data_IF_007194784759
#
_entry.id   IF_007194784759
#
_cell.length_a   1.000
_cell.length_b   1.000
_cell.length_c   1.000
_cell.angle_alpha   90.00
_cell.angle_beta   90.00
_cell.angle_gamma   90.00
#
_symmetry.space_group_name_H-M   'P 1'
#
loop_
_entity.id
_entity.type
_entity.pdbx_description
1 polymer ?
#
# COMPACT_ATOMS: atom_id res chain seq x y z
N UNK A 1 -11.78 -51.89 11.63
CA UNK A 1 -11.35 -51.80 10.20
C UNK A 1 -12.27 -50.49 9.98
N UNK A 2 -12.29 -49.31 9.06
CA UNK A 2 -11.19 -48.91 8.28
C UNK A 2 -10.03 -47.93 8.91
N UNK A 3 -8.66 -47.93 8.71
CA UNK A 3 -7.51 -47.18 8.40
C UNK A 3 -7.96 -46.58 7.37
N UNK A 4 -7.98 -45.22 7.45
CA UNK A 4 -7.51 -44.46 6.07
C UNK A 4 -6.57 -43.68 6.26
N UNK A 5 -5.44 -44.85 5.52
CA UNK A 5 -4.06 -44.57 5.44
C UNK A 5 -4.09 -43.40 4.26
N UNK A 6 -3.97 -42.28 5.04
CA UNK A 6 -3.53 -40.82 3.75
C UNK A 6 -2.90 -41.20 3.07
N UNK A 7 -2.27 -42.00 2.35
CA UNK A 7 -1.01 -42.03 0.87
C UNK A 7 -0.84 -40.93 0.47
N UNK A 8 -0.51 -40.04 1.24
CA UNK A 8 -0.20 -38.57 0.49
C UNK A 8 1.16 -39.02 0.17
N UNK A 9 1.36 -38.69 -1.13
CA UNK A 9 2.79 -38.95 -1.89
C UNK A 9 3.79 -37.51 -1.15
N UNK A 10 4.81 -37.92 -1.04
CA UNK A 10 5.67 -37.23 -0.12
C UNK A 10 6.13 -36.01 -1.71
N UNK A 11 5.78 -34.96 -1.30
CA UNK A 11 6.20 -33.86 -2.19
C UNK A 11 7.23 -33.78 -2.45
N UNK A 12 8.13 -33.08 -3.33
CA UNK A 12 9.40 -32.80 -3.83
C UNK A 12 9.83 -31.84 -2.22
N UNK A 13 9.18 -30.81 -1.59
CA UNK A 13 9.50 -29.90 -1.19
C UNK A 13 9.72 -31.11 0.80
N UNK A 14 9.11 -32.45 0.68
CA UNK A 14 9.47 -33.45 1.46
C UNK A 14 10.69 -34.36 1.49
N UNK A 15 10.98 -34.53 0.42
CA UNK A 15 12.27 -35.10 0.18
C UNK A 15 13.79 -35.14 0.89
N UNK A 16 13.61 -33.78 1.51
CA UNK A 16 14.94 -33.94 2.40
C UNK A 16 16.54 -33.63 1.52
N UNK A 17 15.82 -33.67 0.38
CA UNK A 17 17.23 -33.15 -0.47
C UNK A 17 18.20 -31.89 -0.20
N UNK A 18 19.05 -31.87 -0.34
CA UNK A 18 19.68 -30.44 -0.46
C UNK A 18 19.19 -28.96 -1.22
N UNK A 19 18.96 -28.32 -0.91
CA UNK A 19 18.72 -27.27 -1.40
C UNK A 19 18.85 -27.02 -3.06
N UNK A 20 20.08 -26.76 -3.70
CA UNK A 20 20.71 -26.68 -4.96
C UNK A 20 19.88 -27.79 -5.62
N UNK A 21 19.59 -29.15 -4.90
CA UNK A 21 19.04 -30.33 -6.14
C UNK A 21 17.83 -29.96 -5.79
N UNK A 22 16.96 -29.85 -4.83
CA UNK A 22 15.76 -29.34 -5.22
C UNK A 22 15.75 -28.12 -6.03
N UNK A 23 16.07 -26.99 -6.26
CA UNK A 23 16.12 -26.05 -6.84
C UNK A 23 16.26 -27.07 -8.82
N UNK A 24 17.44 -27.46 -8.48
CA UNK A 24 17.73 -28.38 -9.92
C UNK A 24 15.96 -29.19 -10.44
N UNK A 25 15.76 -29.87 -9.67
CA UNK A 25 14.76 -31.11 -9.22
C UNK A 25 13.36 -30.18 -10.13
N UNK A 26 13.31 -28.83 -9.48
CA UNK A 26 11.60 -28.55 -9.59
C UNK A 26 11.93 -27.62 -10.86
N UNK A 27 12.94 -26.90 -11.24
CA UNK A 27 13.52 -25.96 -12.64
C UNK A 27 13.45 -27.58 -13.51
N UNK A 28 13.80 -28.67 -13.98
CA UNK A 28 13.89 -29.17 -14.60
C UNK A 28 12.53 -29.68 -14.65
N UNK A 29 11.20 -30.01 -13.60
CA UNK A 29 10.10 -30.14 -13.70
C UNK A 29 9.20 -29.49 -14.54
N UNK A 30 9.28 -28.38 -14.34
CA UNK A 30 8.52 -27.22 -14.68
C UNK A 30 9.34 -26.95 -16.17
N UNK A 31 10.64 -26.91 -16.12
CA UNK A 31 10.82 -27.08 -18.27
C UNK A 31 10.43 -28.23 -18.64
N UNK A 32 10.15 -29.50 -18.38
CA UNK A 32 9.45 -30.74 -18.86
C UNK A 32 8.02 -30.47 -18.88
N UNK A 33 7.28 -30.27 -18.01
CA UNK A 33 5.85 -29.97 -18.15
C UNK A 33 5.46 -29.06 -19.39
N UNK A 34 6.34 -27.88 -19.41
CA UNK A 34 5.95 -27.15 -20.42
C UNK A 34 6.66 -27.46 -22.01
N UNK A 35 7.31 -28.68 -22.05
CA UNK A 35 7.96 -28.55 -23.41
C UNK A 35 6.58 -30.23 -23.51
N UNK A 36 6.63 -30.70 -22.82
CA UNK A 36 4.95 -31.92 -23.02
C UNK A 36 3.63 -31.06 -23.98
N UNK A 37 3.67 -30.23 -23.41
CA UNK A 37 2.79 -28.85 -23.91
C UNK A 37 2.97 -28.21 -24.92
N UNK A 38 4.30 -27.70 -25.52
CA UNK A 38 5.17 -27.20 -26.48
C UNK A 38 5.69 -27.95 -27.63
N UNK A 39 5.45 -28.84 -28.02
CA UNK A 39 5.94 -29.78 -29.18
C UNK A 39 6.82 -29.05 -29.83
N UNK A 40 7.95 -29.05 -29.78
CA UNK A 40 9.10 -28.47 -30.45
C UNK A 40 10.00 -27.52 -29.93
N UNK A 41 9.92 -27.23 -28.66
CA UNK A 41 10.95 -25.96 -27.98
C UNK A 41 12.17 -26.62 -27.63
N UNK A 42 13.25 -26.30 -27.16
CA UNK A 42 14.50 -26.79 -26.87
C UNK A 42 14.70 -26.85 -25.22
N UNK A 43 14.83 -28.33 -25.36
CA UNK A 43 14.20 -29.32 -23.56
C UNK A 43 15.06 -28.82 -22.47
N UNK A 44 16.18 -27.53 -22.46
CA UNK A 44 16.76 -27.19 -22.15
C UNK A 44 16.29 -25.88 -20.57
N UNK A 45 16.82 -26.09 -19.21
CA UNK A 45 16.63 -25.67 -18.20
C UNK A 45 17.13 -24.14 -18.16
N UNK A 46 16.27 -23.64 -18.21
CA UNK A 46 16.29 -21.92 -18.54
C UNK A 46 16.13 -21.05 -17.01
N UNK A 47 16.87 -19.96 -16.83
CA UNK A 47 16.89 -19.09 -15.50
C UNK A 47 15.52 -19.02 -14.77
N UNK A 48 14.23 -18.76 -15.96
CA UNK A 48 13.30 -18.60 -15.42
C UNK A 48 12.28 -19.61 -15.12
N UNK A 49 12.96 -20.95 -15.16
CA UNK A 49 12.51 -21.99 -14.43
C UNK A 49 13.18 -22.36 -13.17
N UNK A 50 14.57 -21.80 -13.03
CA UNK A 50 15.11 -21.91 -11.65
C UNK A 50 14.61 -20.37 -10.90
N UNK A 51 14.34 -19.60 -11.66
CA UNK A 51 13.45 -18.59 -10.51
C UNK A 51 12.38 -18.69 -9.89
N UNK A 52 11.78 -19.80 -10.65
CA UNK A 52 10.04 -20.26 -10.19
C UNK A 52 10.22 -21.40 -8.97
N UNK A 53 11.69 -22.74 -8.97
CA UNK A 53 11.93 -23.34 -8.03
C UNK A 53 12.34 -22.55 -6.97
N UNK A 54 13.13 -21.47 -7.04
CA UNK A 54 13.62 -20.06 -5.89
C UNK A 54 12.18 -19.70 -4.91
N UNK A 55 11.29 -18.99 -6.05
CA UNK A 55 9.97 -18.83 -5.32
C UNK A 55 9.31 -19.77 -4.62
N UNK A 56 9.18 -21.04 -5.08
CA UNK A 56 8.52 -22.19 -4.63
C UNK A 56 9.34 -22.25 -3.08
N UNK A 57 10.29 -22.13 -3.36
CA UNK A 57 11.20 -22.97 -1.74
C UNK A 57 11.16 -21.79 -1.10
N UNK A 58 11.37 -20.34 -1.63
CA UNK A 58 11.22 -19.09 -0.59
C UNK A 58 9.70 -18.87 0.07
N UNK A 59 9.03 -19.51 -0.14
CA UNK A 59 7.78 -19.10 -0.04
C UNK A 59 7.14 -17.65 -1.07
N UNK A 60 7.98 -17.34 -1.85
CA UNK A 60 7.29 -15.74 -3.01
C UNK A 60 6.53 -15.64 -2.76
N UNK A 61 5.53 -15.12 -2.18
CA UNK A 61 3.92 -15.43 -2.61
C UNK A 61 3.74 -14.25 -3.92
N UNK A 62 4.55 -12.97 -3.67
CA UNK A 62 4.05 -11.83 -4.54
C UNK A 62 5.29 -12.53 -6.36
N UNK A 63 5.90 -13.06 -6.01
CA UNK A 63 7.07 -13.62 -7.08
C UNK A 63 6.49 -15.13 -7.52
N UNK A 64 5.24 -15.32 -7.19
CA UNK A 64 4.39 -16.69 -7.61
C UNK A 64 3.37 -16.04 -7.97
N UNK A 65 2.45 -14.85 -7.88
CA UNK A 65 1.50 -14.56 -8.38
C UNK A 65 0.72 -14.72 -9.81
N UNK A 66 1.91 -14.94 -10.88
CA UNK A 66 2.28 -15.42 -12.23
C UNK A 66 1.09 -16.57 -12.22
N UNK A 67 1.48 -17.59 -11.63
CA UNK A 67 0.75 -18.67 -11.17
C UNK A 67 -1.10 -18.87 -10.94
N UNK A 68 -1.33 -17.65 -10.72
CA UNK A 68 -3.18 -17.71 -10.21
C UNK A 68 -3.59 -17.14 -11.38
N UNK A 69 -2.72 -16.65 -12.36
CA UNK A 69 -3.56 -16.83 -13.45
C UNK A 69 -3.79 -18.36 -14.10
N UNK A 70 -5.32 -17.99 -14.52
CA UNK A 70 -6.50 -19.08 -14.98
C UNK A 70 -5.81 -19.61 -16.37
N UNK A 71 -4.81 -18.88 -16.93
CA UNK A 71 -4.23 -19.74 -18.45
C UNK A 71 -3.03 -20.15 -18.27
N UNK A 72 -2.62 -19.97 -16.54
CA UNK A 72 -1.39 -20.76 -16.59
C UNK A 72 -1.48 -22.00 -15.72
N UNK A 73 -2.01 -22.79 -16.69
CA UNK A 73 -1.89 -24.65 -16.41
C UNK A 73 -0.98 -25.17 -15.84
N UNK A 74 -0.26 -25.22 -16.75
CA UNK A 74 1.36 -25.72 -16.36
C UNK A 74 1.89 -25.14 -14.84
N UNK A 75 1.88 -23.99 -14.72
CA UNK A 75 2.99 -23.80 -13.47
C UNK A 75 1.58 -24.15 -12.47
N UNK A 76 0.24 -24.06 -12.29
CA UNK A 76 -0.36 -24.63 -11.35
C UNK A 76 -0.25 -26.24 -10.97
N UNK A 77 0.10 -27.31 -12.23
CA UNK A 77 0.38 -28.61 -12.06
C UNK A 77 1.43 -28.84 -11.75
N UNK A 78 2.67 -28.00 -11.76
CA UNK A 78 4.27 -27.97 -11.22
C UNK A 78 3.64 -27.65 -9.79
N UNK A 79 3.32 -26.91 -9.40
CA UNK A 79 3.47 -26.41 -8.26
C UNK A 79 2.59 -27.05 -6.84
N UNK A 80 1.50 -28.11 -7.44
CA UNK A 80 0.59 -28.86 -7.43
C UNK A 80 1.35 -30.12 -6.72
N UNK A 81 1.96 -30.60 -7.59
CA UNK A 81 3.22 -31.72 -7.68
C UNK A 81 4.51 -31.57 -6.56
N UNK A 82 4.75 -29.82 -6.64
CA UNK A 82 6.12 -29.66 -5.63
C UNK A 82 5.57 -29.49 -4.48
N UNK A 83 4.47 -28.56 -4.08
CA UNK A 83 4.11 -28.01 -2.66
C UNK A 83 2.83 -28.57 -2.17
N UNK A 84 2.35 -30.02 -2.83
CA UNK A 84 1.38 -31.17 -2.41
C UNK A 84 -0.18 -29.95 -2.64
N UNK A 85 -0.10 -29.07 -3.07
CA UNK A 85 -1.62 -27.77 -2.61
C UNK A 85 -1.67 -27.35 -4.37
N UNK A 86 -3.21 -28.13 -4.12
CA UNK A 86 -3.82 -27.68 -5.37
C UNK A 86 -4.38 -26.66 -5.96
N UNK A 87 -3.86 -25.39 -6.96
CA UNK A 87 -4.67 -23.98 -6.96
C UNK A 87 -6.37 -24.35 -7.31
N UNK A 88 -7.03 -23.54 -7.06
CA UNK A 88 -8.40 -23.20 -7.87
C UNK A 88 -8.32 -23.09 -9.38
N UNK A 89 -8.97 -22.97 -10.08
CA UNK A 89 -9.36 -22.67 -11.68
C UNK A 89 -9.56 -20.84 -11.52
N UNK A 90 -10.63 -20.10 -10.70
CA UNK A 90 -10.31 -18.70 -10.66
C UNK A 90 -9.42 -18.30 -10.19
N UNK A 91 -9.15 -17.04 -10.71
CA UNK A 91 -7.80 -16.02 -10.62
C UNK A 91 -8.25 -16.06 -9.03
N UNK A 92 -9.13 -15.39 -8.14
CA UNK A 92 -9.30 -14.79 -7.17
C UNK A 92 -9.13 -15.77 -5.60
N UNK A 93 -9.68 -16.93 -6.19
CA UNK A 93 -9.32 -18.56 -5.16
C UNK A 93 -8.01 -18.94 -5.09
N UNK A 94 -7.45 -19.16 -6.82
CA UNK A 94 -5.98 -19.53 -6.49
C UNK A 94 -5.44 -18.50 -5.69
N UNK A 95 -4.90 -17.30 -5.87
CA UNK A 95 -4.16 -16.39 -5.12
C UNK A 95 -4.77 -16.00 -3.64
N UNK A 96 -5.81 -16.52 -3.15
CA UNK A 96 -6.27 -16.84 -1.58
C UNK A 96 -5.13 -17.79 -1.35
N UNK A 97 -5.25 -19.46 -2.12
CA UNK A 97 -4.97 -20.78 -1.56
C UNK A 97 -3.04 -20.20 -1.93
N UNK A 98 -2.90 -19.87 -2.37
CA UNK A 98 -1.43 -19.39 -2.48
C UNK A 98 -0.95 -18.96 -1.24
N UNK A 99 -1.79 -17.03 -1.34
CA UNK A 99 -1.10 -16.49 -0.05
C UNK A 99 -1.58 -17.61 1.42
N UNK A 100 -2.19 -18.28 1.72
CA UNK A 100 -2.38 -18.93 2.58
C UNK A 100 -1.37 -19.73 2.75
N UNK A 101 -0.72 -20.68 1.28
CA UNK A 101 0.08 -21.73 1.96
C UNK A 101 1.68 -20.90 1.57
N UNK A 102 1.66 -19.94 1.37
CA UNK A 102 3.32 -18.85 1.64
C UNK A 102 3.05 -18.01 2.93
N UNK A 103 2.24 -18.40 3.69
CA UNK A 103 1.94 -18.46 5.15
C UNK A 103 1.83 -16.38 5.13
N UNK A 104 1.69 -15.77 4.21
CA UNK A 104 1.50 -14.36 4.57
C UNK A 104 -0.12 -14.06 4.46
N UNK A 105 -0.54 -13.46 5.74
CA UNK A 105 -1.62 -12.82 6.29
C UNK A 105 -2.75 -11.61 5.24
N UNK A 106 -3.70 -11.40 5.30
CA UNK A 106 -4.53 -10.46 4.46
C UNK A 106 -3.88 -8.91 5.08
N UNK A 107 -3.26 -8.96 6.28
CA UNK A 107 -3.37 -6.98 6.67
C UNK A 107 -1.67 -7.16 5.97
N UNK A 108 -1.01 -7.85 5.89
CA UNK A 108 0.53 -8.33 5.03
C UNK A 108 0.49 -7.99 3.47
N UNK A 109 -0.75 -8.01 3.19
CA UNK A 109 -0.77 -8.35 1.68
C UNK A 109 -1.48 -7.05 1.16
N UNK A 110 -2.49 -7.05 2.30
CA UNK A 110 -2.98 -5.33 2.10
C UNK A 110 -2.30 -4.13 2.21
N UNK A 111 -1.34 -4.08 3.28
CA UNK A 111 0.16 -2.95 3.71
C UNK A 111 0.72 -3.34 2.33
N UNK A 112 1.14 -4.30 1.59
CA UNK A 112 2.35 -4.31 0.48
C UNK A 112 1.87 -3.38 -0.76
N UNK A 113 0.09 -4.20 -0.95
CA UNK A 113 -0.44 -3.22 -1.99
C UNK A 113 -0.68 -1.61 -1.73
N UNK A 114 -0.77 -1.61 -0.23
CA UNK A 114 -1.05 -0.18 0.10
C UNK A 114 0.39 0.65 0.02
N UNK A 115 1.92 0.12 0.32
CA UNK A 115 3.12 1.02 -0.21
C UNK A 115 3.42 0.91 -1.53
N UNK A 116 2.41 -0.36 -2.07
CA UNK A 116 3.06 -0.21 -4.13
C UNK A 116 2.10 1.00 -4.43
N UNK A 117 0.72 1.52 -3.75
CA UNK A 117 -0.30 1.91 -4.53
C UNK A 117 0.37 3.81 -3.70
N UNK A 118 0.81 3.87 -2.56
CA UNK A 118 1.69 5.46 -2.43
C UNK A 118 2.80 5.58 -3.19
N UNK A 119 3.58 4.55 -3.21
CA UNK A 119 4.59 4.80 -4.18
C UNK A 119 3.90 5.42 -5.61
N UNK A 120 3.49 4.52 -6.60
CA UNK A 120 2.71 5.51 -7.76
C UNK A 120 1.90 6.57 -7.72
N UNK A 121 1.42 7.00 -6.44
CA UNK A 121 0.38 8.02 -6.38
C UNK A 121 1.67 9.19 -6.16
N UNK A 122 2.68 8.81 -5.86
CA UNK A 122 3.67 9.62 -5.23
C UNK A 122 4.70 9.94 -6.57
N UNK A 123 5.21 9.26 -7.44
CA UNK A 123 5.34 8.95 -8.85
C UNK A 123 4.48 10.14 -9.21
N UNK A 124 3.54 9.56 -9.54
CA UNK A 124 2.07 10.22 -10.45
C UNK A 124 2.07 12.10 -9.72
N UNK A 125 1.78 12.50 -8.15
CA UNK A 125 2.15 13.72 -7.95
C UNK A 125 3.82 14.18 -8.35
N UNK A 126 4.86 13.54 -8.26
CA UNK A 126 5.82 14.49 -8.67
C UNK A 126 6.23 14.84 -9.82
N UNK A 127 5.39 14.33 -10.83
CA UNK A 127 5.28 14.09 -11.68
C UNK A 127 4.70 15.89 -12.31
N UNK A 128 3.77 16.09 -12.01
CA UNK A 128 3.13 17.49 -11.51
C UNK A 128 3.56 18.44 -10.79
N UNK A 129 3.95 18.19 -9.40
CA UNK A 129 4.18 18.91 -8.23
C UNK A 129 5.55 19.51 -8.22
N UNK A 130 6.39 18.44 -9.09
CA UNK A 130 7.97 18.34 -8.92
C UNK A 130 8.67 18.55 -7.38
N UNK A 131 9.42 20.15 -7.70
CA UNK A 131 10.23 20.51 -6.58
C UNK A 131 9.27 21.08 -5.26
N UNK A 132 8.18 20.75 -5.48
CA UNK A 132 7.07 21.31 -3.89
C UNK A 132 6.46 20.07 -3.42
N UNK A 133 7.15 18.65 -4.17
CA UNK A 133 6.56 17.45 -3.41
C UNK A 133 7.04 17.74 -2.08
N UNK A 134 8.44 17.61 -1.74
CA UNK A 134 9.03 17.57 -0.60
C UNK A 134 8.15 18.52 0.29
N UNK A 135 7.88 19.43 -0.26
CA UNK A 135 6.75 20.51 1.09
C UNK A 135 5.69 20.22 1.12
N UNK A 136 5.29 19.37 0.20
CA UNK A 136 3.45 18.71 0.08
C UNK A 136 3.87 17.46 1.36
N UNK A 137 4.80 16.32 1.15
CA UNK A 137 4.89 15.66 2.03
C UNK A 137 4.88 16.05 3.47
N UNK A 138 5.89 16.50 3.75
CA UNK A 138 5.98 17.40 5.01
C UNK A 138 4.59 18.10 5.43
N UNK A 139 3.62 18.86 4.66
CA UNK A 139 2.71 19.29 4.83
C UNK A 139 1.50 17.88 5.38
N UNK A 140 1.26 17.39 4.42
CA UNK A 140 0.91 15.83 5.06
C UNK A 140 0.55 15.08 5.97
N UNK A 141 2.06 14.48 5.90
CA UNK A 141 2.66 14.20 7.60
C UNK A 141 2.15 15.53 8.88
N UNK A 142 2.47 16.24 8.88
CA UNK A 142 2.04 17.65 9.89
C UNK A 142 0.74 17.25 10.01
N UNK A 143 -0.17 17.20 8.72
CA UNK A 143 -1.36 17.38 9.09
C UNK A 143 -1.72 15.99 10.19
N UNK A 144 -1.59 14.97 9.64
CA UNK A 144 -1.39 13.36 9.99
C UNK A 144 -0.75 13.45 11.63
N UNK A 145 0.37 13.68 11.77
CA UNK A 145 0.45 13.90 13.31
C UNK A 145 -0.22 14.78 13.80
N UNK A 146 -0.94 15.40 13.94
CA UNK A 146 -1.48 16.81 14.49
C UNK A 146 -3.03 16.25 14.19
N UNK A 147 -3.16 14.65 14.24
CA UNK A 147 -4.65 13.89 14.17
C UNK A 147 -5.65 14.29 13.22
N UNK A 148 -5.00 14.81 11.88
CA UNK A 148 -6.24 14.87 11.07
C UNK A 148 -6.10 13.29 9.67
N UNK A 149 -6.70 12.39 10.32
CA UNK A 149 -6.36 11.38 9.72
C UNK A 149 -7.67 10.34 8.86
N UNK A 150 -8.78 11.39 8.54
CA UNK A 150 -10.17 10.84 7.94
C UNK A 150 -10.18 11.99 6.56
N UNK A 151 -10.51 11.52 5.64
CA UNK A 151 -10.57 12.40 4.49
C UNK A 151 -12.54 12.63 4.55
N UNK A 152 -13.36 13.64 4.17
CA UNK A 152 -13.96 13.38 4.69
C UNK A 152 -15.50 14.28 3.49
N UNK A 153 -16.07 14.62 2.79
CA UNK A 153 -16.86 14.89 1.76
C UNK A 153 -17.93 15.72 2.73
N UNK A 154 -18.11 17.49 2.43
CA UNK A 154 -19.36 17.76 3.17
C UNK A 154 -19.59 19.18 2.05
N UNK A 155 -21.15 19.09 1.89
CA UNK A 155 -21.19 20.52 1.29
C UNK A 155 -20.56 20.67 -0.39
N UNK A 156 -20.32 19.90 -1.02
CA UNK A 156 -19.39 19.64 -2.52
C UNK A 156 -17.85 19.88 -2.07
N UNK A 157 -17.66 19.82 -0.91
CA UNK A 157 -16.29 20.69 -0.32
C UNK A 157 -15.17 18.93 0.12
N UNK A 158 -14.28 18.91 0.16
CA UNK A 158 -13.17 18.28 0.33
C UNK A 158 -12.91 18.28 1.92
N UNK A 159 -12.33 17.74 2.95
CA UNK A 159 -11.62 17.82 4.06
C UNK A 159 -10.87 16.64 4.27
N UNK A 160 -9.71 17.01 5.17
CA UNK A 160 -8.90 16.15 5.89
C UNK A 160 -9.36 16.57 7.24
N UNK A 161 -9.83 15.95 8.29
CA UNK A 161 -10.34 16.16 9.43
C UNK A 161 -10.06 14.75 10.59
N UNK A 162 -10.03 15.31 11.43
CA UNK A 162 -9.95 14.41 12.88
C UNK A 162 -11.31 13.62 13.10
N UNK A 163 -10.55 12.44 13.40
CA UNK A 163 -11.53 11.09 14.11
C UNK A 163 -12.98 11.86 14.38
N UNK A 164 -13.21 12.55 15.23
CA UNK A 164 -14.33 13.02 15.70
C UNK A 164 -14.96 14.16 14.88
N UNK A 165 -14.63 14.62 13.55
CA UNK A 165 -15.04 15.07 12.51
C UNK A 165 -15.50 16.73 12.79
N UNK A 166 -15.17 16.84 14.11
CA UNK A 166 -15.78 18.44 14.62
C UNK A 166 -14.14 19.27 14.36
N UNK A 167 -13.22 18.83 13.22
CA UNK A 167 -12.08 19.95 13.37
C UNK A 167 -11.40 19.70 12.08
N UNK A 168 -11.77 20.24 10.65
CA UNK A 168 -11.08 19.39 9.27
C UNK A 168 -10.61 20.63 8.72
N UNK A 169 -9.49 20.56 7.68
CA UNK A 169 -8.90 21.78 7.04
C UNK A 169 -9.54 21.16 5.00
N UNK A 170 -9.74 22.55 4.52
CA UNK A 170 -10.45 22.31 3.38
C UNK A 170 -9.12 22.28 2.58
N UNK A 171 -9.62 20.98 1.83
CA UNK A 171 -9.04 20.74 0.79
C UNK A 171 -9.41 21.11 -0.76
N UNK A 172 -10.42 22.14 -0.60
CA UNK A 172 -11.36 23.06 -1.20
C UNK A 172 -10.36 24.01 -2.21
N UNK A 173 -9.32 24.22 -1.77
CA UNK A 173 -8.57 25.14 -2.25
C UNK A 173 -7.97 25.34 -3.46
N UNK A 174 -7.34 26.24 -4.34
CA UNK A 174 -6.64 25.77 -5.28
C UNK A 174 -5.26 25.19 -5.09
N UNK A 175 -4.66 24.55 -5.59
CA UNK A 175 -3.26 23.22 -5.41
C UNK A 175 -3.41 22.15 -4.81
N UNK A 176 -5.15 21.95 -4.07
CA UNK A 176 -4.69 21.47 -2.98
C UNK A 176 -5.83 20.17 -3.41
N UNK A 177 -7.03 20.81 -3.94
CA UNK A 177 -8.13 20.10 -5.23
C UNK A 177 -7.46 19.27 -6.28
N UNK A 178 -5.61 19.12 -6.54
CA UNK A 178 -5.89 18.74 -7.95
C UNK A 178 -6.19 16.96 -7.74
N UNK A 179 -6.41 16.63 -9.32
CA UNK A 179 -6.37 15.36 -9.23
C UNK A 179 -5.28 14.30 -9.03
N UNK A 180 -3.71 14.96 -8.67
CA UNK A 180 -2.92 14.30 -8.35
C UNK A 180 -2.67 14.41 -7.12
N UNK A 181 -2.98 15.34 -6.21
CA UNK A 181 -3.09 15.79 -4.46
C UNK A 181 -3.57 14.37 -3.58
N UNK A 182 -5.17 14.81 -4.07
CA UNK A 182 -6.36 13.70 -3.37
C UNK A 182 -5.53 12.28 -3.31
N UNK A 183 -4.93 11.91 -4.41
CA UNK A 183 -5.40 10.52 -4.72
C UNK A 183 -3.88 10.01 -3.67
N UNK A 184 -2.88 10.86 -3.86
CA UNK A 184 -2.01 10.63 -2.83
C UNK A 184 -2.02 10.59 -1.67
N UNK A 185 -2.68 11.82 -1.08
CA UNK A 185 -3.50 12.29 0.51
C UNK A 185 -4.07 10.45 0.67
N UNK A 186 -4.96 10.34 0.27
CA UNK A 186 -6.08 9.10 -0.21
C UNK A 186 -5.06 7.90 0.68
N UNK A 187 -4.11 7.46 -0.76
CA UNK A 187 -2.75 6.51 -0.37
C UNK A 187 -2.05 6.20 0.85
N UNK A 188 -1.75 7.67 1.30
CA UNK A 188 -1.20 7.75 2.63
C UNK A 188 -1.90 7.35 3.91
N UNK A 189 -3.02 8.27 3.51
CA UNK A 189 -4.00 8.08 5.29
C UNK A 189 -4.71 6.18 5.00
N UNK A 190 -4.45 6.03 3.73
CA UNK A 190 -4.91 4.20 3.65
C UNK A 190 -3.81 3.61 4.15
N UNK A 191 -2.50 3.88 3.76
CA UNK A 191 -1.20 3.45 4.58
C UNK A 191 -1.27 3.37 5.95
N UNK A 192 -1.31 4.60 6.27
CA UNK A 192 -1.29 4.52 8.35
C UNK A 192 -2.28 3.94 8.81
N UNK A 193 -3.57 3.53 8.44
CA UNK A 193 -4.82 2.76 8.82
C UNK A 193 -4.50 1.78 8.87
N UNK A 194 -3.86 0.84 8.19
CA UNK A 194 -3.06 -0.40 7.84
C UNK A 194 -2.43 -0.94 8.82
N UNK A 195 -1.20 0.57 9.31
CA UNK A 195 -0.57 0.16 10.39
C UNK A 195 -0.57 0.20 11.50
N UNK A 196 -1.57 1.60 11.53
CA UNK A 196 -2.20 1.17 12.97
C UNK A 196 -2.99 0.22 13.06
N UNK A 197 -3.58 -0.59 12.55
CA UNK A 197 -4.55 -2.07 12.73
C UNK A 197 -3.50 -3.15 12.72
N UNK A 198 -2.33 -3.13 12.08
CA UNK A 198 -0.94 -3.79 12.56
C UNK A 198 0.04 -3.77 14.26
N UNK A 199 -0.40 -2.69 14.21
CA UNK A 199 0.19 -2.11 15.40
C UNK A 199 1.42 -1.36 15.45
N UNK A 200 1.91 -1.15 14.00
CA UNK A 200 3.23 -0.75 14.09
C UNK A 200 3.19 0.84 14.43
N UNK A 201 2.23 1.47 14.46
CA UNK A 201 1.79 3.21 14.74
C UNK A 201 0.93 2.87 15.75
N UNK A 202 0.84 4.17 16.43
CA UNK A 202 -0.34 4.39 17.04
C UNK A 202 -1.04 5.75 16.57
N UNK A 203 -2.31 5.68 16.32
CA UNK A 203 -3.01 6.19 15.66
C UNK A 203 -2.78 8.08 16.63
N UNK A 204 -2.61 9.16 15.58
CA UNK A 204 -2.26 10.49 15.97
C UNK A 204 -3.77 11.19 16.94
N UNK A 205 -4.01 11.40 18.11
CA UNK A 205 -4.86 12.21 18.64
C UNK A 205 -4.91 13.19 18.08
N UNK A 206 -5.74 14.12 18.28
CA UNK A 206 -6.14 15.27 17.31
C UNK A 206 -5.30 16.27 19.14
N UNK A 207 -4.77 17.40 18.08
CA UNK A 207 -4.07 18.04 18.88
C UNK A 207 -4.34 19.50 18.34
N UNK A 208 -5.12 20.39 19.29
CA UNK A 208 -5.41 21.63 18.50
C UNK A 208 -4.42 22.54 18.40
N UNK A 209 -4.32 23.52 17.43
CA UNK A 209 -3.33 24.55 17.23
C UNK A 209 -2.99 25.00 18.19
N UNK A 210 -1.64 25.23 18.83
CA UNK A 210 -1.15 26.06 19.94
C UNK A 210 -1.27 27.77 19.60
N UNK A 211 -2.56 28.08 20.32
CA UNK A 211 -2.63 29.24 20.26
C UNK A 211 -1.22 30.30 20.00
N UNK A 212 -1.11 30.50 18.79
CA UNK A 212 -0.04 31.96 19.12
C UNK A 212 -0.33 32.91 20.05
N UNK A 213 0.39 33.00 20.86
CA UNK A 213 0.16 34.06 22.51
C UNK A 213 0.98 35.27 21.42
N UNK A 214 -0.12 36.21 21.29
CA UNK A 214 -0.33 37.53 20.20
C UNK A 214 0.83 37.75 22.11
N UNK A 215 1.80 38.18 21.62
CA UNK A 215 2.33 39.38 22.74
C UNK A 215 1.59 40.41 23.20
N UNK A 216 1.08 40.59 23.64
CA UNK A 216 0.15 41.66 24.43
C UNK A 216 0.84 43.06 23.58
N UNK A 217 0.13 44.15 23.26
CA UNK A 217 0.79 45.09 22.34
C UNK A 217 1.63 45.80 23.08
N UNK A 218 2.58 46.30 23.07
CA UNK A 218 3.74 47.03 23.31
C UNK A 218 2.74 48.61 23.25
N UNK A 219 2.37 48.69 24.61
CA UNK A 219 1.57 50.11 24.41
C UNK A 219 2.76 51.23 23.62
N UNK A 220 2.23 51.48 22.50
CA UNK A 220 2.11 52.88 21.59
C UNK A 220 2.20 53.86 22.28
N UNK A 221 2.99 55.19 22.28
CA UNK A 221 2.34 56.26 22.99
C UNK A 221 1.74 57.03 21.88
N UNK A 222 0.42 57.65 22.15
CA UNK A 222 -0.91 57.99 21.68
C UNK A 222 -0.17 59.29 20.99
N UNK A 223 -1.08 60.20 20.08
CA UNK A 223 -0.30 60.46 18.61
C UNK A 223 -0.53 61.90 18.09
N UNK A 224 0.35 62.26 17.22
CA UNK A 224 -0.30 63.35 16.31
C UNK A 224 -0.14 63.67 14.93
N UNK A 225 -1.30 63.94 14.73
CA UNK A 225 -1.64 63.92 13.33
C UNK A 225 -1.88 63.06 12.08
N UNK A 226 -3.32 62.84 11.71
CA UNK A 226 -3.67 62.22 10.69
C UNK A 226 -3.59 63.04 9.47
N UNK A 227 -3.42 62.74 8.28
CA UNK A 227 -4.57 61.84 7.42
C UNK A 227 -3.97 60.95 6.24
N UNK A 228 -4.65 60.15 5.61
CA UNK A 228 -5.43 59.03 4.65
C UNK A 228 -4.13 58.57 3.97
N UNK A 229 -3.70 57.74 3.87
CA UNK A 229 -3.80 56.78 2.57
C UNK A 229 -4.26 55.18 2.82
N UNK A 230 -5.41 55.05 2.33
CA UNK A 230 -5.59 53.49 2.55
C UNK A 230 -4.83 52.21 1.44
N UNK A 231 -4.41 51.26 2.18
CA UNK A 231 -4.04 49.97 1.24
C UNK A 231 -4.64 48.95 2.16
N UNK A 232 -5.33 47.79 1.34
CA UNK A 232 -6.03 46.96 2.10
C UNK A 232 -5.11 45.85 2.37
N UNK A 233 -5.08 45.44 3.63
CA UNK A 233 -4.65 44.30 4.32
C UNK A 233 -5.08 43.16 4.06
N UNK A 234 -4.15 42.59 3.71
CA UNK A 234 -3.99 40.99 3.43
C UNK A 234 -3.88 40.04 4.61
N UNK A 235 -4.38 39.38 4.66
CA UNK A 235 -3.76 38.31 5.76
C UNK A 235 -4.84 38.28 7.23
N UNK A 236 -6.27 37.03 6.97
CA UNK A 236 -7.01 36.56 8.38
C UNK A 236 -6.52 35.06 8.16
N UNK A 237 -6.01 34.34 9.43
CA UNK A 237 -6.34 32.83 9.41
C UNK A 237 -7.81 32.55 9.48
N UNK A 238 -7.87 31.45 8.74
CA UNK A 238 -9.42 30.81 9.13
C UNK A 238 -9.09 29.70 9.93
N UNK A 239 -9.18 29.40 10.75
CA UNK A 239 -9.65 28.35 12.18
C UNK A 239 -11.16 28.58 12.15
N UNK A 240 -11.81 27.48 11.25
CA UNK A 240 -13.06 27.75 11.42
C UNK A 240 -13.33 26.46 12.50
N UNK A 241 -13.50 26.79 13.49
CA UNK A 241 -14.07 25.80 14.66
C UNK A 241 -15.36 25.30 13.49
N UNK A 242 -16.12 24.10 13.54
CA UNK A 242 -17.41 23.98 13.15
C UNK A 242 -18.62 24.24 14.42
N UNK A 243 -19.43 24.75 14.08
CA UNK A 243 -21.02 24.94 14.63
C UNK A 243 -22.17 23.67 13.61
N UNK A 244 -22.58 23.29 14.06
CA UNK A 244 -23.42 21.96 13.84
C UNK A 244 -24.73 22.16 13.57
#
# INVERSE_FOLDING_TARGET
>A
MTSNSSNATPTLLQSGMPRAELISSIATLYMQSMHVKRAGQPSEVREYHIGFAEKVLNKDFYGLEHICNGLNTVGKEVFCTVAGVRLPKAQGASREALRAWCGVSALDDDLTKAKARLNHELKSAHSVFKEHMPAIITMIEGWYSSGYVLLMTQNNRHYIANRAQTQGRDLSTRGLHGSRFRPYLEAYLSLQALRVQKGEITEPEYQPPTPVSVAAPVSEPKPTSEPAYSVPKSGAPIQHGFCF
#
